data_IF_946596400030
#
_entry.id   IF_946596400030
#
_cell.length_a   1.000
_cell.length_b   1.000
_cell.length_c   1.000
_cell.angle_alpha   90.00
_cell.angle_beta   90.00
_cell.angle_gamma   90.00
#
_symmetry.space_group_name_H-M   'P 1'
#
loop_
_entity.id
_entity.type
_entity.pdbx_description
1 polymer ?
#
# COMPACT_ATOMS: atom_id res chain seq x y z
N UNK A 1 0.76 22.36 28.89
CA UNK A 1 1.01 22.27 27.69
C UNK A 1 0.97 21.03 27.12
N UNK A 2 -0.27 21.00 26.39
CA UNK A 2 -0.69 19.65 25.53
C UNK A 2 0.12 19.59 24.96
N UNK A 3 0.44 17.68 24.90
CA UNK A 3 1.24 16.91 24.17
C UNK A 3 0.58 16.76 23.00
N UNK A 4 0.46 17.92 22.35
CA UNK A 4 -0.17 17.98 20.78
C UNK A 4 1.04 16.54 20.08
N UNK A 5 0.87 15.56 20.20
CA UNK A 5 1.30 14.14 19.29
C UNK A 5 1.53 14.23 17.83
N UNK A 6 2.19 15.12 17.34
CA UNK A 6 2.38 14.96 15.71
C UNK A 6 1.88 13.46 15.04
N UNK A 7 0.84 13.87 15.03
CA UNK A 7 0.15 12.97 14.35
C UNK A 7 0.77 12.30 12.87
N UNK A 8 1.44 11.46 12.58
CA UNK A 8 2.37 10.96 11.75
C UNK A 8 1.36 11.28 10.19
N UNK A 9 1.88 11.59 9.27
CA UNK A 9 1.23 12.24 8.04
C UNK A 9 0.56 10.91 7.53
N UNK A 10 -0.70 10.61 7.26
CA UNK A 10 -1.58 9.45 6.85
C UNK A 10 -0.66 9.08 5.51
N UNK A 11 -0.22 9.73 4.30
CA UNK A 11 0.25 9.31 3.33
C UNK A 11 1.43 9.02 3.49
N UNK A 12 2.53 9.08 4.07
CA UNK A 12 3.90 8.47 4.69
C UNK A 12 3.55 6.89 4.80
N UNK A 13 2.43 6.91 6.55
CA UNK A 13 1.72 5.75 6.28
C UNK A 13 1.78 4.85 5.61
N UNK A 14 0.77 5.43 4.60
CA UNK A 14 0.64 4.80 3.47
C UNK A 14 1.37 4.07 2.55
N UNK A 15 2.50 5.00 2.69
CA UNK A 15 3.58 4.64 1.14
C UNK A 15 4.76 3.56 2.16
N UNK A 16 4.53 3.27 3.45
CA UNK A 16 5.54 2.97 4.43
C UNK A 16 5.23 1.51 4.57
N UNK A 17 3.58 1.22 3.80
CA UNK A 17 2.65 0.19 4.36
C UNK A 17 3.04 -0.51 2.94
N UNK A 18 2.53 0.51 1.52
CA UNK A 18 2.65 -0.46 0.20
C UNK A 18 3.97 -1.02 -0.06
N UNK A 19 5.12 0.20 0.45
CA UNK A 19 6.61 -0.69 0.20
C UNK A 19 6.65 -1.83 1.30
N UNK A 20 5.99 -1.77 2.02
CA UNK A 20 6.44 -3.36 3.33
C UNK A 20 5.74 -4.32 2.13
N UNK A 21 4.60 -4.24 1.52
CA UNK A 21 4.20 -5.50 1.15
C UNK A 21 4.74 -5.88 -0.28
N UNK A 22 5.38 -4.98 -0.82
CA UNK A 22 6.35 -5.38 -1.63
C UNK A 22 7.59 -6.02 -1.64
N UNK A 23 8.21 -5.87 -0.45
CA UNK A 23 8.87 -6.18 0.06
C UNK A 23 8.67 -7.83 0.07
N UNK A 24 7.52 -7.85 0.30
CA UNK A 24 7.25 -9.54 1.29
C UNK A 24 6.38 -10.14 -0.24
N UNK A 25 6.42 -9.46 -1.27
CA UNK A 25 5.92 -9.93 -2.86
C UNK A 25 7.26 -10.44 -3.36
N UNK A 26 8.41 -9.76 -3.11
CA UNK A 26 10.02 -10.03 -3.71
C UNK A 26 10.63 -11.00 -3.03
N UNK A 27 10.29 -10.63 -1.48
CA UNK A 27 10.78 -11.91 -1.14
C UNK A 27 10.33 -13.79 -1.31
N UNK A 28 9.46 -13.82 -1.47
CA UNK A 28 8.58 -15.21 -1.77
C UNK A 28 9.10 -15.48 -3.14
N UNK A 29 9.06 -14.77 -3.95
CA UNK A 29 9.64 -14.46 -4.91
C UNK A 29 11.14 -15.48 -5.53
N UNK A 30 11.91 -14.56 -4.34
CA UNK A 30 13.30 -14.90 -4.42
C UNK A 30 13.75 -16.23 -3.55
N UNK A 31 12.48 -16.73 -2.61
CA UNK A 31 12.52 -17.77 -1.89
C UNK A 31 11.70 -19.21 -3.16
N UNK A 32 10.85 -19.17 -4.10
CA UNK A 32 10.31 -20.13 -5.21
C UNK A 32 11.60 -20.13 -6.58
N UNK A 33 12.58 -18.95 -6.37
CA UNK A 33 13.58 -18.93 -7.54
C UNK A 33 14.19 -19.96 -6.72
N UNK A 34 14.75 -19.78 -5.63
CA UNK A 34 15.81 -20.57 -4.78
C UNK A 34 15.11 -22.35 -5.24
N UNK A 35 13.73 -22.91 -4.77
CA UNK A 35 13.30 -24.03 -4.53
C UNK A 35 12.54 -25.22 -5.54
N UNK A 36 12.91 -24.76 -6.88
CA UNK A 36 12.63 -25.50 -7.77
C UNK A 36 12.14 -26.94 -7.91
N UNK A 37 12.32 -27.95 -6.46
CA UNK A 37 12.84 -29.15 -6.80
C UNK A 37 11.35 -29.29 -5.81
N UNK A 38 10.42 -28.38 -5.64
CA UNK A 38 9.32 -29.21 -4.77
C UNK A 38 8.31 -28.32 -5.38
N UNK A 39 7.16 -28.88 -5.95
CA UNK A 39 6.17 -28.05 -6.49
C UNK A 39 5.23 -27.74 -5.71
N UNK A 40 4.78 -28.52 -5.02
CA UNK A 40 4.06 -28.03 -3.74
C UNK A 40 4.45 -26.87 -2.73
N UNK A 41 5.80 -27.42 -2.41
CA UNK A 41 6.66 -26.12 -1.46
C UNK A 41 6.33 -24.34 -2.49
N UNK A 42 6.65 -24.60 -3.93
CA UNK A 42 6.60 -23.46 -4.83
C UNK A 42 5.21 -23.14 -5.13
N UNK A 43 3.91 -23.93 -5.20
CA UNK A 43 2.54 -23.24 -5.32
C UNK A 43 2.01 -22.51 -4.01
N UNK A 44 2.37 -23.13 -2.61
CA UNK A 44 2.33 -22.69 -1.50
C UNK A 44 2.93 -21.17 -1.36
N UNK A 45 4.17 -21.00 -1.96
CA UNK A 45 5.00 -19.73 -2.02
C UNK A 45 4.06 -18.71 -2.73
N UNK A 46 3.92 -19.15 -4.04
CA UNK A 46 2.89 -18.70 -5.29
C UNK A 46 1.82 -17.77 -4.54
N UNK A 47 1.26 -18.99 -3.64
CA UNK A 47 -0.45 -18.40 -3.24
C UNK A 47 -0.05 -17.32 -2.27
N UNK A 48 0.99 -17.31 -1.57
CA UNK A 48 1.59 -15.95 -0.66
C UNK A 48 1.51 -14.65 -1.23
N UNK A 49 2.60 -14.94 -2.52
CA UNK A 49 2.93 -13.72 -3.57
C UNK A 49 1.46 -12.95 -3.64
N UNK A 50 1.04 -13.95 -4.41
CA UNK A 50 -0.49 -13.65 -4.77
C UNK A 50 -1.38 -13.02 -3.79
N UNK A 51 -1.35 -13.35 -2.64
CA UNK A 51 -2.26 -12.58 -1.58
C UNK A 51 -1.51 -11.24 -0.96
N UNK A 52 -0.34 -11.34 -1.25
CA UNK A 52 0.29 -10.11 -0.29
C UNK A 52 0.50 -8.69 -1.67
N UNK A 53 0.17 -9.63 -3.03
CA UNK A 53 -0.05 -8.42 -4.73
C UNK A 53 -1.23 -7.99 -4.09
N UNK A 54 -2.52 -8.65 -4.04
CA UNK A 54 -3.92 -8.33 -3.93
C UNK A 54 -3.56 -7.45 -2.57
N UNK A 55 -3.20 -7.25 -2.02
CA UNK A 55 -3.37 -6.39 -0.65
C UNK A 55 -2.87 -5.11 -1.04
N UNK A 56 -1.57 -4.97 -1.57
CA UNK A 56 -0.61 -3.95 -2.33
C UNK A 56 -1.82 -3.09 -3.37
N UNK A 57 -2.08 -4.00 -4.41
CA UNK A 57 -3.27 -3.63 -5.16
C UNK A 57 -4.56 -2.38 -4.57
N UNK A 58 -4.96 -3.26 -3.61
CA UNK A 58 -6.36 -2.43 -2.53
C UNK A 58 -5.35 -1.08 -1.58
N UNK A 59 -4.16 -1.06 -1.22
CA UNK A 59 -3.81 0.03 -0.77
C UNK A 59 -3.90 1.38 -1.91
N UNK A 60 -3.09 0.78 -2.87
CA UNK A 60 -2.91 1.92 -4.34
C UNK A 60 -4.04 2.29 -4.54
N UNK A 61 -5.57 1.61 -4.61
CA UNK A 61 -6.58 2.22 -4.55
C UNK A 61 -7.28 2.90 -4.14
N UNK A 62 -6.89 2.77 -2.40
CA UNK A 62 -7.41 3.54 -1.41
C UNK A 62 -6.38 4.79 -1.63
N UNK A 63 -5.10 5.33 -1.84
CA UNK A 63 -4.23 5.84 -1.94
C UNK A 63 -4.92 6.73 -2.91
N UNK A 64 -5.17 6.54 -3.99
CA UNK A 64 -5.86 7.03 -5.31
C UNK A 64 -6.88 7.60 -4.86
N UNK A 65 -7.66 7.27 -4.68
CA UNK A 65 -9.08 7.73 -4.30
C UNK A 65 -9.03 9.08 -2.91
N UNK A 66 -8.21 9.13 -1.96
CA UNK A 66 -7.60 9.83 -0.96
C UNK A 66 -7.12 11.00 -2.00
N UNK A 67 -6.46 10.76 -2.68
CA UNK A 67 -5.85 12.03 -3.45
C UNK A 67 -6.69 12.36 -4.37
N UNK A 68 -7.83 11.96 -4.66
CA UNK A 68 -8.98 12.44 -5.63
C UNK A 68 -9.87 13.16 -4.79
N UNK A 69 -10.17 12.70 -3.72
CA UNK A 69 -11.20 13.49 -2.87
C UNK A 69 -10.28 14.88 -2.27
N UNK A 70 -9.08 14.61 -1.84
CA UNK A 70 -8.13 15.93 -1.59
C UNK A 70 -8.46 16.72 -3.14
N UNK A 71 -8.42 16.49 -3.83
CA UNK A 71 -8.51 17.34 -5.44
C UNK A 71 -9.83 17.70 -5.52
N UNK A 72 -10.66 17.21 -5.12
CA UNK A 72 -12.09 17.15 -5.37
C UNK A 72 -12.71 18.86 -4.28
N UNK A 73 -12.02 18.19 -2.47
CA UNK A 73 -11.99 19.34 -1.82
C UNK A 73 -10.76 20.88 -1.97
N UNK A 74 -10.31 21.26 -2.61
CA UNK A 74 -9.53 21.93 -3.12
C UNK A 74 -10.50 22.81 -4.09
N UNK A 75 -11.09 22.01 -5.30
CA UNK A 75 -11.65 22.61 -6.33
C UNK A 75 -13.02 23.37 -5.56
N UNK A 76 -13.87 22.47 -4.28
CA UNK A 76 -15.02 23.18 -3.68
C UNK A 76 -14.87 24.20 -2.77
N UNK A 77 -13.62 24.84 -3.01
CA UNK A 77 -14.00 26.17 -2.11
C UNK A 77 -14.98 27.54 -2.91
N UNK A 78 -15.70 28.06 -2.11
CA UNK A 78 -16.76 28.51 -3.39
C UNK A 78 -16.02 30.31 -3.18
N UNK A 79 -16.42 30.56 -4.56
CA UNK A 79 -16.11 32.33 -5.26
C UNK A 79 -16.94 32.98 -4.03
N UNK A 80 -16.33 32.95 -2.94
CA UNK A 80 -16.93 34.53 -2.21
C UNK A 80 -15.35 35.28 -1.62
N UNK A 81 -15.43 36.47 -2.19
CA UNK A 81 -16.48 37.25 -2.28
C UNK A 81 -15.73 38.72 -2.56
N UNK A 82 -16.50 39.51 -3.82
CA UNK A 82 -16.57 40.73 -4.56
C UNK A 82 -17.56 41.06 -4.84
#
# INVERSE_FOLDING_TARGET
MSDEAERPDPDRVLVHDFRNLLAVIVNYCELVAAEINDPEAVKADIVEIRTAAERALELTEKLRRRRTAVADAQDAQPAETS
#
